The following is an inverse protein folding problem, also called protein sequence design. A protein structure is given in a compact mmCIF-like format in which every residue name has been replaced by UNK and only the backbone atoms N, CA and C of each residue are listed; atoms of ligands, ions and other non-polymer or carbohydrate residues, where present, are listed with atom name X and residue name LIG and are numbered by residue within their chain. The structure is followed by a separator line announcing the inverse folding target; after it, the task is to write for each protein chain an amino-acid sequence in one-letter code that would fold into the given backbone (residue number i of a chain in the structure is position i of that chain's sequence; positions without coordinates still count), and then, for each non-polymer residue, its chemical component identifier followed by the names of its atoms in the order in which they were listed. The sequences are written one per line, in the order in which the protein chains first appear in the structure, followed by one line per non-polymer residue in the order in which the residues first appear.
data_IF_324452546509
#
_entry.id   IF_324452546509
#
_cell.length_a   1.000
_cell.length_b   1.000
_cell.length_c   1.000
_cell.angle_alpha   90.00
_cell.angle_beta   90.00
_cell.angle_gamma   90.00
#
_symmetry.space_group_name_H-M   'P 1'
#
loop_
_entity.id
_entity.type
_entity.pdbx_description
1 polymer ?
#
# COMPACT_ATOMS: atom_id res chain seq x y z
N UNK A 1 26.73 5.00 -6.19
CA UNK A 1 25.42 4.56 -6.08
C UNK A 1 25.23 4.25 -4.70
N UNK A 2 23.45 3.60 -3.87
CA UNK A 2 23.71 3.39 -2.61
C UNK A 2 23.39 2.17 -3.41
N UNK A 3 23.55 0.94 -2.47
CA UNK A 3 23.15 -0.40 -2.40
C UNK A 3 22.24 -0.79 -1.63
N UNK A 4 21.60 -2.01 -2.29
CA UNK A 4 20.64 -2.96 -1.51
C UNK A 4 21.26 -3.86 -0.42
N UNK A 5 21.42 -3.57 0.53
CA UNK A 5 22.19 -4.50 1.41
C UNK A 5 21.25 -5.68 2.23
N UNK A 6 21.57 -7.20 1.98
CA UNK A 6 20.67 -8.18 2.49
C UNK A 6 20.46 -8.02 3.80
N UNK A 7 19.41 -8.02 4.52
CA UNK A 7 19.43 -8.78 5.93
C UNK A 7 20.23 -9.89 5.84
N UNK A 8 20.46 -10.12 7.69
CA UNK A 8 20.80 -11.29 8.16
C UNK A 8 19.61 -11.97 8.74
N UNK A 9 19.65 -13.43 8.88
CA UNK A 9 18.40 -14.26 8.96
C UNK A 9 17.78 -14.52 10.24
N UNK A 10 19.37 -14.97 10.98
CA UNK A 10 19.26 -15.18 12.35
C UNK A 10 20.66 -13.96 13.20
N UNK A 11 20.02 -14.14 14.66
CA UNK A 11 18.85 -14.49 15.11
C UNK A 11 17.83 -13.15 15.00
N UNK A 12 16.52 -13.76 14.81
CA UNK A 12 15.54 -13.04 14.30
C UNK A 12 15.28 -11.91 15.38
N UNK A 13 14.39 -10.77 15.26
CA UNK A 13 14.24 -9.71 16.13
C UNK A 13 13.72 -10.14 17.60
N UNK A 14 14.23 -9.83 18.55
CA UNK A 14 13.31 -9.74 20.08
C UNK A 14 11.70 -9.09 19.91
N UNK A 15 11.99 -7.58 19.20
CA UNK A 15 10.72 -6.82 19.53
C UNK A 15 10.97 -6.17 18.79
N UNK A 16 9.84 -5.95 17.79
CA UNK A 16 9.87 -4.70 16.99
C UNK A 16 8.54 -3.36 17.07
N UNK A 17 8.61 -2.39 16.99
CA UNK A 17 7.36 -1.31 17.00
C UNK A 17 7.95 -0.78 15.40
N UNK A 18 6.34 -0.45 14.66
CA UNK A 18 5.80 -0.26 13.70
C UNK A 18 5.45 0.83 13.09
N UNK A 19 5.42 1.60 12.43
CA UNK A 19 4.79 3.11 12.72
C UNK A 19 4.32 3.66 11.09
N UNK A 20 3.44 4.25 10.84
CA UNK A 20 2.75 4.88 9.83
C UNK A 20 3.05 6.43 10.09
N UNK A 21 4.22 7.29 9.49
CA UNK A 21 3.46 8.78 9.96
C UNK A 21 2.83 9.36 8.90
N UNK A 22 2.04 10.41 8.76
CA UNK A 22 1.42 11.13 8.19
C UNK A 22 1.23 12.77 8.10
N UNK A 23 1.69 13.38 7.19
CA UNK A 23 1.50 14.83 7.11
C UNK A 23 0.35 15.30 7.28
N UNK A 24 -0.59 15.61 7.96
CA UNK A 24 -1.79 16.34 8.73
C UNK A 24 -1.75 17.26 8.69
N UNK A 25 -2.40 18.43 8.25
CA UNK A 25 -2.63 19.67 9.07
C UNK A 25 -3.38 19.76 9.76
N UNK A 26 -4.13 20.57 10.73
CA UNK A 26 -5.34 20.78 11.45
C UNK A 26 -5.55 22.36 11.38
N UNK A 27 -6.68 22.91 11.20
CA UNK A 27 -7.05 23.70 11.38
C UNK A 27 -7.85 23.93 12.74
N UNK A 28 -8.21 24.69 13.30
CA UNK A 28 -9.14 24.93 14.40
C UNK A 28 -10.07 26.24 14.19
N UNK A 29 -11.25 26.26 14.20
CA UNK A 29 -11.96 27.36 14.17
C UNK A 29 -12.09 28.09 16.11
N UNK A 30 -11.65 29.41 16.21
CA UNK A 30 -11.88 29.63 17.93
C UNK A 30 -13.10 30.31 17.92
N UNK A 31 -13.79 30.50 17.36
CA UNK A 31 -15.37 31.05 17.59
C UNK A 31 -16.12 29.35 17.54
N UNK A 32 -16.09 28.63 16.54
CA UNK A 32 -17.01 27.91 16.75
C UNK A 32 -16.28 26.16 16.79
N UNK A 33 -15.50 26.31 17.08
CA UNK A 33 -14.75 24.88 17.52
C UNK A 33 -14.60 23.51 16.64
N UNK A 34 -14.92 24.17 14.96
CA UNK A 34 -14.96 23.21 13.67
C UNK A 34 -13.59 23.15 13.65
N UNK A 35 -12.86 22.20 13.59
CA UNK A 35 -11.91 21.76 12.97
C UNK A 35 -11.78 21.11 11.22
N UNK A 36 -10.96 21.53 10.26
CA UNK A 36 -11.03 21.52 9.24
C UNK A 36 -10.01 20.15 9.23
N UNK A 37 -9.33 19.31 8.66
CA UNK A 37 -8.22 18.24 8.18
C UNK A 37 -7.57 18.24 7.32
N UNK A 38 -6.59 18.48 6.88
CA UNK A 38 -6.16 18.31 5.68
C UNK A 38 -5.16 17.45 5.38
N UNK A 39 -5.00 15.91 4.84
CA UNK A 39 -3.83 14.94 4.63
C UNK A 39 -2.95 15.73 3.52
N UNK A 40 -1.71 15.43 3.57
CA UNK A 40 -0.99 15.85 2.73
C UNK A 40 -0.26 14.28 1.83
N UNK A 41 0.60 14.54 1.18
CA UNK A 41 1.21 13.31 0.30
C UNK A 41 1.67 12.62 0.96
N UNK A 42 3.17 13.59 2.20
CA UNK A 42 3.48 12.47 2.67
C UNK A 42 3.10 11.62 3.80
N UNK A 43 2.90 10.02 3.45
CA UNK A 43 2.91 9.04 4.44
C UNK A 43 3.94 8.09 4.34
N UNK A 44 4.91 7.38 5.30
CA UNK A 44 5.85 6.58 5.38
C UNK A 44 5.97 5.71 6.47
N UNK A 45 6.34 4.51 5.77
CA UNK A 45 6.87 3.59 7.14
C UNK A 45 7.49 3.73 7.73
N UNK A 46 7.80 3.38 9.32
CA UNK A 46 8.83 3.89 9.84
C UNK A 46 8.75 2.38 10.99
N UNK A 47 9.88 2.34 11.61
CA UNK A 47 9.86 1.27 12.94
C UNK A 47 11.09 1.00 13.85
N UNK A 48 11.23 0.67 14.72
CA UNK A 48 12.27 0.21 15.81
C UNK A 48 12.45 -1.23 16.27
N UNK A 49 13.47 -1.75 16.15
CA UNK A 49 13.58 -3.38 16.16
C UNK A 49 15.02 -3.00 17.28
N UNK A 50 14.26 -4.33 17.92
CA UNK A 50 15.67 -5.20 19.06
C UNK A 50 15.93 -6.72 18.78
N UNK A 51 17.32 -6.31 18.58
CA UNK A 51 17.32 -7.81 18.49
C UNK A 51 18.14 -8.46 20.06
N UNK A 52 17.64 -9.88 20.32
CA UNK A 52 18.25 -11.10 21.30
C UNK A 52 19.48 -10.58 21.72
N UNK A 53 19.83 -11.15 23.20
CA UNK A 53 21.07 -11.74 23.24
C UNK A 53 21.79 -12.78 22.87
N UNK A 54 22.76 -12.20 21.72
CA UNK A 54 23.62 -13.40 21.08
C UNK A 54 25.03 -13.05 21.22
N UNK A 55 25.79 -14.36 20.58
CA UNK A 55 26.75 -14.87 20.56
C UNK A 55 27.90 -13.89 19.50
N UNK A 56 29.00 -13.61 19.59
CA UNK A 56 29.99 -13.10 18.92
C UNK A 56 29.78 -13.11 17.45
N UNK A 57 29.42 -14.48 17.03
CA UNK A 57 29.55 -15.10 15.37
C UNK A 57 28.60 -14.56 15.20
N UNK A 58 27.14 -14.75 15.72
CA UNK A 58 26.24 -14.23 15.15
C UNK A 58 25.97 -12.56 14.95
N UNK A 59 26.58 -11.47 16.10
CA UNK A 59 26.39 -10.23 16.19
C UNK A 59 27.29 -9.86 15.05
N UNK A 60 28.67 -10.90 14.65
CA UNK A 60 29.55 -10.28 13.46
C UNK A 60 28.75 -9.81 12.13
N UNK A 61 27.32 -11.06 12.08
CA UNK A 61 26.98 -10.66 10.55
C UNK A 61 25.81 -9.55 11.08
N UNK A 62 25.35 -9.35 11.70
CA UNK A 62 24.50 -7.75 12.45
C UNK A 62 25.29 -6.70 12.32
N UNK A 63 26.71 -6.83 12.53
CA UNK A 63 27.63 -5.80 12.53
C UNK A 63 27.97 -5.38 11.33
N UNK A 64 28.34 -6.05 10.48
CA UNK A 64 28.65 -6.52 9.30
C UNK A 64 27.15 -5.44 8.82
N UNK A 65 26.41 -6.12 8.71
CA UNK A 65 25.33 -5.63 7.86
C UNK A 65 24.92 -3.94 8.12
N UNK A 66 24.80 -3.60 9.25
CA UNK A 66 24.95 -2.17 10.05
C UNK A 66 25.90 -1.49 9.82
N UNK A 67 27.06 -1.88 9.44
CA UNK A 67 28.28 -1.22 8.82
C UNK A 67 28.11 -0.70 7.65
N UNK A 68 27.58 -1.85 6.68
CA UNK A 68 26.89 -1.89 5.19
C UNK A 68 25.99 -1.03 5.31
N UNK A 69 25.09 -0.76 5.60
CA UNK A 69 24.38 0.26 5.53
C UNK A 69 24.85 1.99 5.58
N UNK A 70 25.75 1.62 5.99
CA UNK A 70 26.65 3.20 6.10
C UNK A 70 25.66 4.40 6.43
N UNK A 71 25.13 4.24 7.35
CA UNK A 71 24.18 4.77 8.22
C UNK A 71 22.79 5.38 7.56
N UNK A 72 22.32 6.26 7.12
CA UNK A 72 20.94 6.60 5.61
C UNK A 72 21.40 6.25 4.39
N UNK A 73 22.72 5.80 3.87
CA UNK A 73 22.94 5.85 2.88
C UNK A 73 22.64 4.80 1.94
N UNK A 74 23.06 3.59 2.60
CA UNK A 74 22.42 1.88 1.41
C UNK A 74 21.06 1.55 2.29
N UNK A 75 20.61 1.18 1.34
CA UNK A 75 18.86 0.31 1.73
C UNK A 75 19.16 -1.21 2.03
N UNK A 76 17.76 -1.39 2.43
CA UNK A 76 17.28 -2.94 2.68
C UNK A 76 16.15 -3.34 2.29
N UNK A 77 15.78 -4.49 2.71
CA UNK A 77 14.51 -5.18 2.10
C UNK A 77 14.03 -5.16 3.68
N UNK A 78 12.97 -4.75 3.70
CA UNK A 78 11.95 -5.24 5.08
C UNK A 78 10.75 -4.64 5.07
N UNK A 79 9.46 -4.65 5.88
CA UNK A 79 8.44 -5.00 6.03
C UNK A 79 8.25 -4.98 7.67
N UNK A 80 7.15 -5.63 8.11
CA UNK A 80 6.64 -5.48 9.61
C UNK A 80 6.98 -7.15 10.03
N UNK A 81 8.25 -7.29 11.35
CA UNK A 81 8.64 -8.05 11.01
C UNK A 81 7.81 -9.45 11.21
N UNK A 82 6.54 -9.03 12.37
CA UNK A 82 5.51 -9.89 12.60
C UNK A 82 4.36 -10.20 12.02
N UNK A 83 4.29 -9.14 10.83
CA UNK A 83 3.30 -9.78 9.61
C UNK A 83 4.15 -10.31 8.11
N UNK A 84 5.59 -10.93 8.64
CA UNK A 84 5.98 -11.06 7.32
C UNK A 84 5.34 -12.13 7.06
N UNK A 85 4.81 -13.13 7.01
CA UNK A 85 3.63 -13.88 6.05
C UNK A 85 2.71 -13.43 6.24
N UNK A 86 2.43 -13.50 5.10
CA UNK A 86 0.45 -13.20 4.67
C UNK A 86 -0.39 -14.09 4.86
N UNK A 87 -1.09 -13.41 5.71
CA UNK A 87 -2.53 -14.51 6.31
C UNK A 87 -3.13 -14.48 5.02
N UNK A 88 -3.75 -14.32 4.08
CA UNK A 88 -3.65 -14.26 2.87
C UNK A 88 -3.67 -15.83 1.80
N UNK A 89 -4.39 -16.81 1.50
CA UNK A 89 -4.03 -17.94 0.75
C UNK A 89 -3.48 -17.64 -0.43
N UNK A 90 -3.00 -16.70 -1.19
CA UNK A 90 -2.76 -16.27 -2.93
C UNK A 90 -1.46 -16.95 -2.93
N UNK A 91 -1.84 -18.43 -3.60
CA UNK A 91 -0.41 -18.97 -4.55
C UNK A 91 0.77 -18.67 -5.13
N UNK A 92 0.44 -17.49 -5.39
CA UNK A 92 1.94 -16.91 -6.43
C UNK A 92 2.37 -15.56 -5.72
N UNK A 93 3.98 -14.88 -6.35
CA UNK A 93 4.50 -14.04 -5.52
C UNK A 93 3.86 -13.08 -5.71
N UNK A 94 3.35 -12.60 -6.22
CA UNK A 94 3.05 -10.98 -6.90
C UNK A 94 1.67 -11.37 -7.69
N UNK A 95 1.03 -10.39 -7.87
CA UNK A 95 -0.37 -10.10 -8.35
C UNK A 95 0.36 -8.55 -9.33
N UNK A 96 -0.84 -8.15 -10.44
CA UNK A 96 -0.20 -7.69 -11.35
C UNK A 96 -1.65 -6.31 -10.99
N UNK A 97 -1.26 -4.96 -11.14
CA UNK A 97 -1.90 -3.95 -11.32
C UNK A 97 -3.06 -3.78 -12.91
N UNK A 98 -4.63 -3.62 -12.70
CA UNK A 98 -5.01 -3.70 -13.50
C UNK A 98 -6.22 -2.96 -13.16
N UNK A 99 -6.27 -2.21 -14.65
CA UNK A 99 -7.70 -1.29 -14.40
C UNK A 99 -8.40 -2.01 -15.08
N UNK A 100 -10.05 -1.94 -14.24
CA UNK A 100 -11.18 -2.28 -15.10
C UNK A 100 -12.38 -1.46 -15.27
N UNK A 101 -12.30 -0.34 -15.26
CA UNK A 101 -13.27 0.78 -15.75
C UNK A 101 -13.55 0.81 -16.71
N UNK A 102 -14.53 0.71 -17.99
CA UNK A 102 -15.10 0.45 -18.95
C UNK A 102 -13.88 -0.79 -19.52
N UNK A 103 -14.50 -1.68 -18.85
CA UNK A 103 -13.75 -2.85 -19.39
C UNK A 103 -12.10 -2.77 -19.70
N UNK A 104 -11.69 -2.18 -18.54
CA UNK A 104 -10.04 -2.28 -18.63
C UNK A 104 -9.77 -0.67 -19.15
N UNK A 105 -10.30 0.53 -19.17
CA UNK A 105 -9.78 1.85 -19.54
C UNK A 105 -9.93 2.56 -18.44
N UNK A 106 -9.56 3.44 -18.60
CA UNK A 106 -9.28 4.28 -17.05
C UNK A 106 -10.07 5.57 -17.72
N UNK A 107 -10.76 6.09 -17.75
CA UNK A 107 -11.92 7.32 -18.15
C UNK A 107 -11.41 8.26 -17.23
N UNK A 108 -10.94 9.21 -18.45
CA UNK A 108 -10.26 10.81 -18.31
C UNK A 108 -11.54 11.83 -17.85
N UNK A 109 -12.71 11.55 -18.12
CA UNK A 109 -13.74 12.81 -18.76
C UNK A 109 -15.55 11.89 -18.93
N UNK A 110 -16.01 12.42 -17.37
CA UNK A 110 -17.54 11.64 -17.88
C UNK A 110 -18.48 12.97 -17.13
N UNK A 111 -19.35 12.86 -17.45
CA UNK A 111 -19.94 13.55 -16.48
C UNK A 111 -21.05 13.04 -15.36
N UNK A 112 -20.90 13.13 -14.17
CA UNK A 112 -21.65 12.51 -13.02
C UNK A 112 -22.48 13.21 -12.30
N UNK A 113 -23.33 12.46 -11.74
CA UNK A 113 -23.98 12.74 -10.69
C UNK A 113 -24.48 11.92 -9.70
N UNK A 114 -24.30 12.87 -8.54
CA UNK A 114 -24.07 12.28 -6.66
C UNK A 114 -25.09 12.74 -6.37
N UNK A 115 -25.79 11.62 -5.32
CA UNK A 115 -26.86 12.03 -4.76
C UNK A 115 -27.10 10.91 -3.74
N UNK A 116 -26.80 11.19 -2.33
CA UNK A 116 -26.87 10.40 -1.26
C UNK A 116 -25.36 9.54 -1.51
N UNK A 117 -25.80 7.93 -1.26
CA UNK A 117 -24.58 6.99 -1.84
C UNK A 117 -24.69 6.62 -3.58
N UNK A 118 -25.34 7.11 -3.84
CA UNK A 118 -25.36 7.20 -5.48
C UNK A 118 -24.58 7.81 -6.05
N UNK A 119 -23.77 7.06 -7.52
CA UNK A 119 -23.16 7.98 -8.32
C UNK A 119 -23.44 7.48 -9.74
N UNK A 120 -24.02 8.25 -10.38
CA UNK A 120 -24.92 8.16 -12.03
C UNK A 120 -23.58 8.76 -12.94
N UNK A 121 -23.32 8.28 -14.03
CA UNK A 121 -22.54 7.82 -15.38
C UNK A 121 -23.85 8.29 -16.34
N UNK A 122 -22.57 9.80 -16.96
CA UNK A 122 -24.08 10.22 -18.50
C UNK A 122 -23.62 8.90 -19.05
N UNK A 123 -22.63 8.19 -19.23
CA UNK A 123 -22.39 6.73 -19.85
C UNK A 123 -21.84 5.41 -18.79
N UNK A 124 -21.75 4.34 -19.82
CA UNK A 124 -21.94 3.07 -19.06
C UNK A 124 -20.73 2.64 -19.08
N UNK A 125 -19.59 3.81 -18.02
CA UNK A 125 -18.66 3.33 -17.50
C UNK A 125 -18.27 2.13 -16.63
N UNK A 126 -19.37 1.83 -15.76
CA UNK A 126 -18.87 0.80 -14.68
C UNK A 126 -19.59 -0.25 -15.04
N UNK A 127 -19.35 -0.95 -16.46
CA UNK A 127 -18.87 -2.21 -16.67
C UNK A 127 -18.36 -3.31 -16.68
N UNK A 128 -16.96 -3.01 -16.32
CA UNK A 128 -15.76 -3.90 -16.15
C UNK A 128 -16.18 -3.87 -14.33
N UNK A 129 -16.53 -2.95 -13.34
CA UNK A 129 -16.75 -3.50 -12.35
C UNK A 129 -17.96 -4.14 -11.66
N UNK A 130 -17.61 -4.67 -10.10
CA UNK A 130 -18.62 -5.27 -9.42
C UNK A 130 -18.62 -4.67 -8.08
N UNK A 131 -19.59 -5.35 -7.24
CA UNK A 131 -19.58 -4.93 -6.04
C UNK A 131 -18.41 -5.61 -5.40
N UNK A 132 -17.58 -4.16 -4.68
CA UNK A 132 -16.83 -4.62 -3.68
C UNK A 132 -15.98 -4.04 -4.55
N UNK A 133 -15.53 -3.67 -5.56
CA UNK A 133 -14.86 -2.81 -6.49
C UNK A 133 -14.55 -1.43 -6.23
N UNK A 134 -13.25 -0.82 -5.71
CA UNK A 134 -12.87 0.20 -5.47
C UNK A 134 -12.67 1.31 -6.97
N UNK A 135 -12.85 2.88 -6.94
CA UNK A 135 -12.61 3.72 -8.20
C UNK A 135 -12.17 4.91 -7.29
N UNK A 136 -11.52 5.42 -8.00
CA UNK A 136 -11.08 6.75 -7.86
C UNK A 136 -12.03 7.89 -8.51
N UNK A 137 -12.55 9.08 -7.92
CA UNK A 137 -13.00 10.23 -8.70
C UNK A 137 -12.64 11.00 -8.53
N UNK A 138 -12.27 12.15 -9.36
CA UNK A 138 -11.66 13.30 -9.60
C UNK A 138 -12.54 14.35 -10.47
N UNK A 139 -12.63 15.79 -9.77
CA UNK A 139 -12.77 16.82 -11.13
C UNK A 139 -14.69 16.84 -10.18
N UNK A 140 -14.96 16.59 -9.29
CA UNK A 140 -16.34 16.77 -8.18
C UNK A 140 -16.07 18.16 -8.26
N UNK A 141 -17.38 18.92 -7.74
CA UNK A 141 -17.07 20.17 -7.42
C UNK A 141 -17.25 20.22 -5.72
N UNK A 142 -17.78 18.92 -5.26
CA UNK A 142 -17.29 19.53 -3.65
C UNK A 142 -16.35 18.57 -3.61
N UNK A 143 -15.43 18.48 -2.79
CA UNK A 143 -14.04 17.94 -2.09
C UNK A 143 -14.60 16.23 -1.52
N UNK A 144 -15.94 16.01 -0.90
CA UNK A 144 -16.44 14.86 -0.28
C UNK A 144 -16.57 13.77 -1.47
N UNK A 145 -16.89 14.15 -2.52
CA UNK A 145 -17.36 13.35 -3.76
C UNK A 145 -15.82 13.13 -4.50
N UNK A 146 -14.57 13.92 -4.45
CA UNK A 146 -13.32 13.34 -4.67
C UNK A 146 -12.96 12.17 -3.65
N UNK A 147 -11.53 11.16 -4.43
CA UNK A 147 -11.09 10.08 -3.70
C UNK A 147 -11.72 8.87 -4.34
N UNK A 148 -11.09 7.84 -3.10
CA UNK A 148 -11.75 6.26 -3.43
C UNK A 148 -12.94 6.12 -2.94
N UNK A 149 -14.06 5.33 -3.11
CA UNK A 149 -15.26 4.78 -3.40
C UNK A 149 -15.05 3.31 -3.25
N UNK A 150 -15.64 3.09 -2.55
CA UNK A 150 -16.13 1.49 -2.33
C UNK A 150 -17.64 1.03 -3.07
N UNK A 151 -17.81 0.73 -3.89
CA UNK A 151 -19.12 0.02 -4.73
C UNK A 151 -19.68 -1.10 -3.62
N UNK A 152 -20.83 -0.55 -2.96
CA UNK A 152 -21.72 -1.36 -2.16
C UNK A 152 -22.44 -2.45 -2.92
N UNK A 153 -23.19 -1.59 -3.97
CA UNK A 153 -23.84 -2.41 -5.06
C UNK A 153 -23.96 -1.73 -6.39
N UNK A 154 -23.75 -2.78 -7.59
CA UNK A 154 -23.81 -1.68 -9.05
C UNK A 154 -25.49 -2.08 -9.64
N UNK A 155 -26.09 -1.02 -9.69
CA UNK A 155 -27.50 -1.52 -10.21
C UNK A 155 -27.29 -1.06 -11.62
N UNK A 156 -26.63 -0.63 -12.34
CA UNK A 156 -26.38 -0.76 -14.03
C UNK A 156 -24.88 -0.58 -14.07
N UNK A 157 -24.39 -0.46 -15.12
CA UNK A 157 -23.41 0.27 -15.76
C UNK A 157 -23.05 1.57 -16.10
N UNK A 158 -24.02 2.60 -15.98
CA UNK A 158 -24.38 3.84 -15.48
C UNK A 158 -24.27 4.18 -14.05
N UNK A 159 -25.14 3.31 -13.33
CA UNK A 159 -24.93 3.87 -11.55
C UNK A 159 -24.57 2.79 -10.38
N UNK A 160 -24.07 3.59 -10.01
CA UNK A 160 -23.27 2.46 -8.27
C UNK A 160 -24.02 3.12 -7.36
N UNK A 161 -24.21 2.36 -6.12
CA UNK A 161 -24.22 3.07 -4.85
C UNK A 161 -22.91 2.26 -4.29
N UNK A 162 -22.38 3.19 -3.69
CA UNK A 162 -21.03 3.18 -2.92
C UNK A 162 -21.22 3.71 -1.19
N UNK A 163 -20.33 2.47 -0.96
CA UNK A 163 -20.11 2.99 0.74
C UNK A 163 -20.00 4.31 1.62
N UNK A 164 -19.75 5.62 0.91
CA UNK A 164 -19.27 7.03 0.70
C UNK A 164 -20.66 7.48 1.12
N UNK A 165 -20.80 8.68 1.79
CA UNK A 165 -21.52 9.70 1.78
C UNK A 165 -21.19 10.87 0.82
N UNK A 166 -22.06 10.84 -0.08
CA UNK A 166 -21.88 11.73 -1.06
C UNK A 166 -22.47 12.99 -0.86
N UNK A 167 -21.92 14.44 -1.26
CA UNK A 167 -22.58 15.73 -1.47
C UNK A 167 -23.19 15.58 -2.95
N UNK A 168 -24.55 16.49 -2.96
CA UNK A 168 -25.77 16.70 -3.59
C UNK A 168 -25.14 17.38 -4.98
N UNK A 169 -24.72 16.72 -5.99
CA UNK A 169 -24.12 17.43 -6.91
C UNK A 169 -24.97 16.93 -8.70
N UNK A 170 -25.57 17.79 -8.84
CA UNK A 170 -26.97 17.76 -9.98
C UNK A 170 -26.15 17.13 -11.69
N UNK A 171 -25.22 17.44 -11.62
CA UNK A 171 -24.19 17.78 -13.14
C UNK A 171 -23.01 18.13 -13.06
N UNK A 172 -21.83 17.52 -12.68
CA UNK A 172 -20.69 17.31 -12.67
C UNK A 172 -19.53 17.40 -14.26
N UNK A 173 -19.42 17.88 -15.11
CA UNK A 173 -19.05 17.92 -16.42
C UNK A 173 -17.59 17.22 -16.20
N UNK A 174 -16.66 16.84 -16.97
CA UNK A 174 -15.11 16.32 -17.04
C UNK A 174 -14.51 15.53 -15.90
N UNK A 175 -15.39 15.12 -14.77
CA UNK A 175 -15.15 13.95 -13.76
C UNK A 175 -14.05 13.06 -14.44
N UNK A 176 -13.20 12.79 -13.50
CA UNK A 176 -12.69 11.04 -13.91
C UNK A 176 -13.08 10.35 -13.11
N UNK A 177 -12.99 8.86 -13.51
CA UNK A 177 -13.27 7.54 -12.67
C UNK A 177 -11.73 6.73 -13.14
N UNK A 178 -11.08 6.34 -12.43
CA UNK A 178 -9.63 6.06 -12.63
C UNK A 178 -9.46 4.76 -11.42
N UNK A 179 -8.91 3.77 -11.58
CA UNK A 179 -8.43 2.84 -10.54
C UNK A 179 -6.83 3.27 -10.47
N UNK A 180 -6.14 2.46 -9.45
CA UNK A 180 -4.52 2.53 -9.19
C UNK A 180 -4.02 3.81 -9.64
N UNK A 181 -4.62 4.81 -9.28
CA UNK A 181 -4.01 6.45 -9.57
C UNK A 181 -3.10 7.06 -8.39
N UNK A 182 -2.30 7.91 -8.71
CA UNK A 182 -1.87 8.78 -7.02
C UNK A 182 -3.14 9.25 -6.26
N UNK A 183 -2.76 8.95 -5.04
CA UNK A 183 -3.82 9.44 -3.88
C UNK A 183 -5.15 8.27 -3.57
N UNK A 184 -5.14 6.88 -4.35
CA UNK A 184 -6.39 6.54 -4.49
C UNK A 184 -5.61 5.27 -3.37
N UNK A 185 -6.76 5.23 -2.32
CA UNK A 185 -6.90 4.12 -1.22
C UNK A 185 -7.19 2.80 -1.65
N UNK A 186 -6.56 2.31 -2.62
CA UNK A 186 -7.43 0.94 -2.98
C UNK A 186 -6.41 -0.08 -4.43
N UNK A 187 -5.91 -0.55 -4.42
CA UNK A 187 -5.48 -1.27 -5.56
C UNK A 187 -6.57 -2.00 -6.55
N UNK A 188 -6.26 -2.04 -7.62
CA UNK A 188 -7.53 -3.13 -8.47
C UNK A 188 -6.16 -4.05 -9.31
N UNK A 189 -6.13 -4.98 -9.02
CA UNK A 189 -5.18 -6.34 -8.86
C UNK A 189 -5.88 -7.04 -9.84
N UNK A 190 -5.66 -8.49 -10.68
CA UNK A 190 -5.84 -9.33 -11.50
C UNK A 190 -4.51 -10.60 -10.44
N UNK A 191 -4.75 -11.68 -10.54
CA UNK A 191 -3.95 -12.75 -10.53
C UNK A 191 -2.82 -12.82 -11.92
N UNK A 192 -1.18 -13.23 -11.81
CA UNK A 192 -0.87 -13.38 -12.38
C UNK A 192 -0.84 -14.22 -13.54
N UNK A 193 -1.78 -15.39 -13.67
CA UNK A 193 -2.41 -16.16 -13.97
C UNK A 193 -3.54 -16.93 -13.97
N UNK A 194 -4.01 -17.89 -14.51
CA UNK A 194 -5.14 -18.21 -14.55
C UNK A 194 -5.31 -19.70 -13.26
N UNK A 195 -4.07 -20.19 -13.15
CA UNK A 195 -3.83 -20.80 -12.03
C UNK A 195 -3.42 -19.97 -10.43
N UNK A 196 -3.56 -18.68 -10.67
CA UNK A 196 -3.00 -18.38 -9.12
C UNK A 196 -4.22 -17.42 -8.86
N UNK A 197 -4.67 -18.49 -7.47
CA UNK A 197 -5.95 -17.81 -6.72
C UNK A 197 -5.41 -17.77 -5.12
N UNK A 198 -6.50 -17.71 -4.26
CA UNK A 198 -6.80 -17.68 -3.19
C UNK A 198 -7.26 -16.31 -2.94
N UNK A 199 -6.71 -15.61 -1.53
CA UNK A 199 -6.80 -14.21 -0.53
C UNK A 199 -6.38 -13.27 -0.35
N UNK A 200 -6.32 -12.21 -0.59
CA UNK A 200 -5.86 -11.27 0.18
C UNK A 200 -6.52 -10.96 1.57
N UNK A 201 -5.89 -10.83 2.28
CA UNK A 201 -6.58 -10.85 3.97
C UNK A 201 -6.41 -9.40 4.40
N UNK A 202 -6.84 -8.94 5.78
CA UNK A 202 -6.65 -7.73 6.02
C UNK A 202 -5.65 -7.90 6.93
N UNK A 203 -4.56 -6.64 7.28
CA UNK A 203 -3.26 -6.99 7.86
C UNK A 203 -2.23 -7.33 6.63
N UNK A 204 -2.51 -8.32 5.73
CA UNK A 204 -1.41 -8.64 4.75
C UNK A 204 -1.04 -7.08 4.04
N UNK A 205 0.51 -7.23 4.09
CA UNK A 205 1.49 -6.20 3.71
C UNK A 205 1.64 -6.74 1.90
N UNK A 206 1.75 -5.32 1.20
CA UNK A 206 2.13 -6.03 -0.08
C UNK A 206 3.09 -4.45 -0.34
N UNK A 207 4.23 -4.98 -1.23
CA UNK A 207 5.08 -3.91 -2.11
C UNK A 207 4.65 -4.01 -3.70
N UNK A 208 4.52 -2.62 -3.60
CA UNK A 208 4.25 -1.77 -5.54
C UNK A 208 5.44 -2.02 -5.77
N UNK A 209 6.04 -2.71 -6.87
CA UNK A 209 7.18 -2.71 -7.72
C UNK A 209 7.06 -1.17 -8.81
N UNK A 210 8.18 -0.64 -9.10
CA UNK A 210 8.16 0.31 -10.57
C UNK A 210 8.04 -0.83 -11.64
N UNK A 211 7.66 -1.72 -11.93
CA UNK A 211 7.67 -2.60 -13.39
C UNK A 211 6.92 -3.76 -13.03
N UNK A 212 7.08 -4.52 -13.97
CA UNK A 212 6.47 -5.67 -14.03
C UNK A 212 7.54 -6.79 -14.13
N UNK A 213 8.30 -7.05 -12.96
CA UNK A 213 9.43 -8.00 -13.03
C UNK A 213 9.74 -7.56 -11.49
N UNK A 214 9.72 -8.63 -10.75
CA UNK A 214 10.22 -8.90 -9.36
C UNK A 214 12.19 -9.04 -8.99
N UNK A 215 12.32 -9.13 -10.20
CA UNK A 215 14.09 -9.56 -10.11
C UNK A 215 14.44 -8.16 -10.44
N UNK A 216 14.03 -7.15 -11.38
CA UNK A 216 14.69 -6.12 -11.88
C UNK A 216 14.09 -5.02 -11.49
N UNK A 217 13.23 -4.92 -11.28
CA UNK A 217 12.35 -3.62 -10.82
C UNK A 217 11.94 -3.84 -9.23
N UNK A 218 12.37 -2.46 -8.75
CA UNK A 218 13.12 -2.19 -6.77
C UNK A 218 11.24 -1.89 -6.68
N UNK A 219 10.93 -2.72 -5.58
CA UNK A 219 9.85 -2.30 -4.70
C UNK A 219 9.77 -0.41 -4.04
N UNK A 220 8.65 0.03 -4.63
CA UNK A 220 8.33 1.65 -4.41
C UNK A 220 8.12 2.11 -2.95
N UNK A 221 7.25 1.07 -2.52
CA UNK A 221 5.53 1.65 -1.54
C UNK A 221 5.48 0.36 -1.32
N UNK A 222 5.58 0.16 0.20
CA UNK A 222 4.84 -0.70 1.22
C UNK A 222 3.86 0.09 1.67
N UNK A 223 2.40 -0.82 1.23
CA UNK A 223 1.05 -0.65 2.30
C UNK A 223 0.65 -2.04 2.63
N UNK A 224 -0.60 -1.95 3.49
CA UNK A 224 -1.33 -2.90 3.90
C UNK A 224 -2.71 -2.79 3.38
N UNK A 225 -3.45 -4.45 3.52
CA UNK A 225 -4.44 -4.31 3.18
C UNK A 225 -5.47 -3.99 4.37
N UNK A 226 -6.56 -3.07 4.36
CA UNK A 226 -7.25 -2.15 5.72
C UNK A 226 -8.55 -3.39 5.91
N UNK A 227 -9.00 -4.06 4.76
CA UNK A 227 -9.82 -5.37 4.90
C UNK A 227 -9.92 -6.27 3.92
N UNK A 228 -10.60 -7.10 4.14
CA UNK A 228 -10.66 -8.80 3.06
C UNK A 228 -10.97 -8.02 1.94
N UNK A 229 -9.63 -8.64 0.93
CA UNK A 229 -10.08 -8.10 -0.44
C UNK A 229 -11.22 -8.86 -1.14
N UNK A 230 -11.77 -8.26 -2.11
CA UNK A 230 -13.15 -8.36 -3.14
C UNK A 230 -12.47 -9.33 -4.23
N UNK A 231 -13.01 -10.96 -4.12
CA UNK A 231 -12.39 -11.86 -5.30
C UNK A 231 -13.38 -11.93 -6.10
N UNK A 232 -12.97 -11.18 -7.21
CA UNK A 232 -14.23 -12.14 -8.23
C UNK A 232 -13.43 -12.79 -8.98
N UNK A 233 -14.07 -14.10 -9.20
CA UNK A 233 -13.75 -15.17 -11.02
C UNK A 233 -14.45 -14.87 -11.94
N UNK A 234 -13.49 -14.61 -12.88
CA UNK A 234 -14.25 -14.28 -14.44
C UNK A 234 -13.71 -15.68 -15.41
N UNK A 235 -13.99 -16.86 -15.01
CA UNK A 235 -13.58 -17.88 -15.89
C UNK A 235 -12.28 -17.75 -16.61
N UNK A 236 -11.03 -16.30 -16.12
CA UNK A 236 -10.02 -16.31 -16.75
C UNK A 236 -9.37 -16.07 -15.51
N UNK A 237 -8.58 -15.18 -15.59
CA UNK A 237 -7.59 -14.77 -14.22
C UNK A 237 -7.97 -14.10 -13.16
N UNK A 238 -8.12 -14.69 -11.60
CA UNK A 238 -8.56 -14.06 -10.48
C UNK A 238 -8.75 -12.52 -10.40
N UNK A 239 -9.56 -11.85 -9.92
CA UNK A 239 -9.15 -10.54 -10.15
C UNK A 239 -9.35 -9.93 -8.12
N UNK A 240 -8.64 -8.96 -7.94
CA UNK A 240 -9.08 -8.48 -6.54
C UNK A 240 -9.23 -6.62 -6.65
N UNK A 241 -9.69 -7.10 -5.55
CA UNK A 241 -9.60 -5.36 -5.06
C UNK A 241 -9.40 -5.01 -3.55
N UNK A 242 -8.47 -4.73 -3.43
CA UNK A 242 -7.80 -4.51 -2.21
C UNK A 242 -7.72 -2.66 -1.60
N UNK A 243 -8.37 -2.87 -0.69
CA UNK A 243 -8.57 -1.01 0.18
C UNK A 243 -7.05 -1.54 0.76
N UNK A 244 -6.68 -0.28 0.78
CA UNK A 244 -4.71 -0.01 1.06
C UNK A 244 -4.41 1.15 2.05
N UNK A 245 -3.62 1.29 3.14
CA UNK A 245 -2.95 2.49 3.12
C UNK A 245 -1.24 1.89 3.72
N UNK A 246 -0.91 3.56 3.46
CA UNK A 246 -1.40 4.25 3.17
C UNK A 246 -1.83 4.49 1.66
N UNK A 247 -2.25 6.00 0.89
CA UNK A 247 -2.57 5.83 -0.51
C UNK A 247 -1.28 5.55 -1.54
N UNK A 248 -1.58 5.37 -2.71
CA UNK A 248 -0.62 5.05 -3.52
C UNK A 248 0.78 6.82 -3.99
N UNK A 249 1.22 6.67 -3.77
CA UNK A 249 2.04 7.79 -4.39
C UNK A 249 2.28 8.19 -5.75
N UNK A 250 2.47 6.91 -6.56
CA UNK A 250 2.20 7.49 -8.27
C UNK A 250 1.13 6.28 -8.82
N UNK A 251 0.83 6.68 -10.08
CA UNK A 251 0.01 5.68 -10.27
C UNK A 251 0.57 4.92 -11.28
N UNK A 252 -0.01 3.31 -11.24
CA UNK A 252 0.58 2.18 -11.50
C UNK A 252 -0.14 2.04 -13.31
N UNK A 253 0.18 1.88 -13.78
CA UNK A 253 0.25 1.45 -15.35
C UNK A 253 -0.30 -0.48 -15.12
N UNK A 254 -0.96 -0.69 -16.63
CA UNK A 254 -1.24 -2.28 -16.17
C UNK A 254 -0.32 -3.17 -16.11
N UNK A 255 -0.59 -4.53 -15.24
CA UNK A 255 0.91 -5.27 -15.62
C UNK A 255 2.26 -4.67 -13.94
N UNK A 256 1.94 -4.11 -13.66
CA UNK A 256 2.69 -3.27 -12.62
C UNK A 256 2.47 -4.41 -11.20
N UNK A 257 3.94 -5.08 -10.40
CA UNK A 257 3.58 -6.17 -10.17
C UNK A 257 3.45 -5.53 -8.68
N UNK A 258 2.68 -5.88 -7.70
CA UNK A 258 2.33 -6.07 -6.48
C UNK A 258 2.53 -7.30 -5.48
N UNK A 259 3.75 -7.43 -5.08
CA UNK A 259 4.82 -8.56 -4.36
C UNK A 259 3.45 -9.14 -3.01
N UNK A 260 3.42 -10.10 -2.71
CA UNK A 260 2.36 -10.82 -1.96
C UNK A 260 3.41 -11.41 -0.90
N UNK A 261 4.24 -12.61 -1.82
CA UNK A 261 4.32 -13.38 -0.77
C UNK A 261 5.81 -12.98 -0.15
N UNK A 262 5.74 -13.86 1.09
CA UNK A 262 7.07 -12.85 2.11
C UNK A 262 8.43 -12.37 2.10
N UNK A 263 9.34 -13.43 0.48
CA UNK A 263 10.18 -12.95 -0.08
C UNK A 263 10.14 -11.12 -0.82
N UNK A 264 8.96 -11.48 -1.38
CA UNK A 264 8.11 -10.08 -1.77
C UNK A 264 7.43 -9.17 -1.72
N UNK A 265 6.58 -8.91 0.27
CA UNK A 265 6.37 -8.12 0.52
C UNK A 265 6.82 -7.18 1.38
N UNK A 266 7.95 -6.80 0.63
CA UNK A 266 9.33 -5.73 1.23
C UNK A 266 9.17 -4.67 0.80
N UNK A 267 9.03 -3.31 0.95
CA UNK A 267 9.80 -2.14 0.72
C UNK A 267 11.19 -2.11 0.94
N UNK A 268 12.17 -0.68 0.49
CA UNK A 268 13.15 -0.49 0.75
C UNK A 268 13.00 0.71 2.05
N UNK A 269 13.76 0.32 2.70
CA UNK A 269 14.25 1.05 3.97
C UNK A 269 15.60 1.37 4.36
N UNK A 270 16.01 2.40 5.08
CA UNK A 270 17.18 2.53 5.28
C UNK A 270 17.34 2.79 6.87
N UNK A 271 18.57 3.35 7.51
CA UNK A 271 18.31 3.40 9.05
C UNK A 271 18.23 4.71 8.88
N UNK A 272 17.13 5.26 9.93
CA UNK A 272 16.81 6.51 10.63
C UNK A 272 18.18 7.44 10.84
N UNK A 273 18.90 6.68 11.94
CA UNK A 273 20.33 7.22 12.42
C UNK A 273 21.30 7.13 11.48
N UNK A 274 22.32 7.79 11.49
CA UNK A 274 23.94 7.83 10.90
C UNK A 274 24.70 6.84 11.83
N UNK A 275 24.41 7.04 13.37
CA UNK A 275 25.13 6.00 14.47
C UNK A 275 24.34 4.64 14.69
N UNK A 276 24.79 3.73 14.63
CA UNK A 276 24.93 2.29 14.81
C UNK A 276 25.74 2.26 16.32
N UNK A 277 24.99 1.86 17.32
CA UNK A 277 25.70 1.41 18.35
C UNK A 277 25.67 0.03 18.80
N UNK A 278 26.28 -0.48 19.67
CA UNK A 278 26.47 -1.95 20.26
C UNK A 278 27.25 -2.07 21.22
N UNK A 279 26.65 -3.32 22.55
CA UNK A 279 27.63 -3.21 23.42
C UNK A 279 27.96 -4.83 23.87
N UNK A 280 28.78 -5.10 24.72
CA UNK A 280 29.42 -6.66 24.74
C UNK A 280 29.36 -6.46 26.68
N UNK A 281 29.15 -7.65 27.02
CA UNK A 281 29.25 -7.75 28.46
C UNK A 281 30.76 -8.77 28.90
N UNK A 282 31.41 -8.74 29.40
CA UNK A 282 32.27 -9.51 29.93
C UNK A 282 32.35 -11.20 29.68
N UNK A 283 30.93 -11.63 29.41
CA UNK A 283 31.05 -13.16 29.30
C UNK A 283 31.06 -12.93 27.62
N UNK A 284 31.18 -12.06 27.07
CA UNK A 284 31.18 -12.00 25.26
C UNK A 284 29.60 -12.04 24.52
N UNK A 285 28.63 -11.67 25.68
CA UNK A 285 27.65 -11.73 25.05
C UNK A 285 27.23 -10.32 24.97
N UNK A 286 26.96 -9.71 23.39
CA UNK A 286 25.86 -8.26 22.69
C UNK A 286 24.84 -8.64 23.23
N UNK A 287 24.28 -7.50 23.55
CA UNK A 287 22.81 -7.46 23.65
C UNK A 287 22.48 -6.02 23.92
N UNK A 288 21.20 -5.87 23.57
CA UNK A 288 21.11 -4.58 22.78
C UNK A 288 20.94 -3.99 21.98
N UNK A 289 21.28 -4.22 20.78
CA UNK A 289 21.17 -4.05 19.71
C UNK A 289 20.00 -3.16 18.66
N UNK A 290 19.84 -2.16 18.67
CA UNK A 290 18.92 -1.47 18.79
C UNK A 290 19.07 -0.74 17.64
N UNK A 291 17.72 -0.77 16.59
CA UNK A 291 17.92 0.37 15.47
C UNK A 291 16.75 0.80 14.77
N UNK A 292 16.44 2.15 14.49
CA UNK A 292 15.84 2.41 13.51
C UNK A 292 15.57 2.55 12.30
N UNK A 293 14.36 2.24 11.38
CA UNK A 293 14.19 2.36 10.11
C UNK A 293 13.38 3.08 9.54
N UNK A 294 13.41 3.73 8.27
CA UNK A 294 12.25 4.53 8.17
C UNK A 294 12.20 3.99 6.21
N UNK A 295 10.97 3.60 6.09
CA UNK A 295 10.91 3.63 4.24
C UNK A 295 11.44 4.70 3.93
N UNK A 296 12.06 4.33 2.02
CA UNK A 296 12.53 5.17 1.20
C UNK A 296 11.41 5.14 0.35
N UNK A 297 11.25 6.94 0.29
CA UNK A 297 10.18 7.38 -0.58
C UNK A 297 10.70 7.84 -2.17
#
# INVERSE_FOLDING_TARGET
MPKIITIPTNPTFASSTFTLSRAVAVTTSPFTGKQTTQEFEQASWGGSVVLPPMRRNEAAAWQSFLLNCKGATNFFLFTDPDAKTPRGTYNADALQAEARINSGSQVSSVTLSFSGSTITAGTAIFDGLVAGDFFFVSGATNEANNGTHKIQTKSSDTVVITTSVLTTESSTASCSVKQNVKGAEALSLAATSSSATGTVKQGDYLAVYNGTSLTTNDPVQLVMAVEDATLTTNGGDDHYSVAIQPKLRADLTNSHLVGFSSPHNQSRFRLQGNAVEWSANAANTYTGITFQVTEVI
#
